data_IF_048819784976
#
_entry.id   IF_048819784976
#
_cell.length_a   1.000
_cell.length_b   1.000
_cell.length_c   1.000
_cell.angle_alpha   90.00
_cell.angle_beta   90.00
_cell.angle_gamma   90.00
#
_symmetry.space_group_name_H-M   'P 1'
#
loop_
_entity.id
_entity.type
_entity.pdbx_description
1 polymer ?
#
# COMPACT_ATOMS: atom_id res chain seq x y z
N UNK A 1 30.11 15.56 0.60
CA UNK A 1 28.72 16.54 0.08
C UNK A 1 27.68 15.93 0.97
N UNK A 2 27.61 16.09 2.46
CA UNK A 2 26.39 15.59 3.37
C UNK A 2 25.55 16.28 2.89
N UNK A 3 24.19 16.38 2.23
CA UNK A 3 23.14 16.68 2.17
C UNK A 3 22.29 16.34 3.62
N UNK A 4 22.11 17.35 4.02
CA UNK A 4 21.06 17.36 5.20
C UNK A 4 19.74 17.05 4.36
N UNK A 5 19.30 15.86 4.96
CA UNK A 5 18.07 15.02 4.70
C UNK A 5 17.46 15.45 5.54
N UNK A 6 16.56 16.12 5.74
CA UNK A 6 15.61 15.96 6.84
C UNK A 6 14.88 14.63 6.62
N UNK A 7 15.17 14.19 7.94
CA UNK A 7 14.63 12.13 8.05
C UNK A 7 13.31 12.28 7.62
N UNK A 8 13.74 11.27 6.34
CA UNK A 8 12.46 10.69 5.75
C UNK A 8 11.49 9.87 7.45
N UNK A 9 10.48 10.12 7.33
CA UNK A 9 10.25 8.83 7.77
C UNK A 9 10.27 7.48 7.91
N UNK A 10 11.33 7.55 6.63
CA UNK A 10 11.57 6.11 5.85
C UNK A 10 11.74 5.14 7.38
N UNK A 11 11.72 4.00 7.40
CA UNK A 11 12.36 2.79 8.70
C UNK A 11 12.44 1.92 7.27
N UNK A 12 13.78 2.03 6.76
CA UNK A 12 14.51 1.96 5.64
C UNK A 12 14.71 -0.03 5.88
N UNK A 13 15.11 -0.57 5.45
CA UNK A 13 15.55 -1.98 5.19
C UNK A 13 16.95 -2.09 5.17
N UNK A 14 17.82 -2.88 5.94
CA UNK A 14 19.19 -3.43 6.16
C UNK A 14 19.62 -3.42 4.99
N UNK A 15 20.75 -2.64 5.07
CA UNK A 15 22.07 -2.97 3.40
C UNK A 15 22.53 -4.54 3.47
N UNK A 16 21.52 -5.39 2.92
CA UNK A 16 22.16 -6.66 2.71
C UNK A 16 22.21 -7.18 1.43
N UNK A 17 22.79 -8.14 0.98
CA UNK A 17 23.32 -8.92 -0.39
C UNK A 17 22.26 -9.06 -1.15
N UNK A 18 20.39 -8.76 -0.48
CA UNK A 18 19.24 -9.16 -0.85
C UNK A 18 19.49 -8.46 -1.96
N UNK A 19 19.17 -9.52 -3.25
CA UNK A 19 19.57 -8.34 -4.43
C UNK A 19 17.75 -8.08 -4.66
N UNK A 20 16.75 -7.99 -3.83
CA UNK A 20 15.47 -7.90 -4.31
C UNK A 20 14.76 -6.62 -2.85
N UNK A 21 14.35 -5.74 -3.00
CA UNK A 21 13.73 -4.93 -2.46
C UNK A 21 12.50 -4.45 -2.33
N UNK A 22 11.83 -4.07 -0.83
CA UNK A 22 10.88 -3.33 -1.28
C UNK A 22 10.34 -2.40 -0.57
N UNK A 23 9.28 -1.42 -0.75
CA UNK A 23 9.19 -0.25 0.19
C UNK A 23 7.94 -0.13 0.17
N UNK A 24 7.50 -0.40 0.91
CA UNK A 24 5.35 -0.46 1.77
C UNK A 24 5.48 1.61 1.78
N UNK A 25 4.29 2.25 1.02
CA UNK A 25 3.80 3.11 1.15
C UNK A 25 2.52 2.98 2.30
N UNK A 26 2.64 3.43 3.42
CA UNK A 26 1.61 2.89 4.37
C UNK A 26 1.15 4.46 4.95
N UNK A 27 -0.79 4.60 5.01
CA UNK A 27 -1.22 5.30 5.55
C UNK A 27 -1.27 4.97 6.66
N UNK A 28 -1.47 6.42 7.70
CA UNK A 28 -0.73 6.79 9.02
C UNK A 28 0.27 6.31 9.59
N UNK A 29 0.26 6.65 10.72
CA UNK A 29 1.68 6.53 11.43
C UNK A 29 1.36 5.02 12.42
N UNK A 30 0.00 5.13 12.86
CA UNK A 30 -0.17 3.64 13.74
C UNK A 30 0.20 2.19 12.30
N UNK A 31 -0.59 2.49 12.09
CA UNK A 31 -0.50 1.32 10.47
C UNK A 31 1.18 1.42 10.15
N UNK A 32 1.59 2.10 9.85
CA UNK A 32 2.90 1.95 9.81
C UNK A 32 3.99 1.42 10.63
N UNK A 33 3.87 1.91 11.70
CA UNK A 33 4.71 1.14 13.10
C UNK A 33 3.82 -0.21 13.59
N UNK A 34 3.01 -0.87 12.96
CA UNK A 34 2.23 -1.97 12.85
C UNK A 34 2.82 -2.75 11.85
N UNK A 35 3.12 -2.63 10.94
CA UNK A 35 3.78 -2.53 9.46
C UNK A 35 5.03 -2.94 10.05
N UNK A 36 5.87 -1.77 10.39
CA UNK A 36 7.44 -1.87 10.86
C UNK A 36 7.77 -3.12 11.69
N UNK A 37 6.82 -3.80 12.60
CA UNK A 37 6.95 -4.34 13.44
C UNK A 37 6.93 -5.86 12.90
N UNK A 38 6.29 -6.07 11.95
CA UNK A 38 5.67 -7.45 11.43
C UNK A 38 6.81 -7.63 9.75
N UNK A 39 7.40 -6.70 9.59
CA UNK A 39 8.75 -6.90 8.46
C UNK A 39 9.18 -7.77 8.50
N UNK A 40 9.88 -8.41 6.96
CA UNK A 40 11.43 -8.67 7.32
C UNK A 40 12.07 -7.50 7.34
N UNK A 41 13.12 -6.66 8.03
CA UNK A 41 13.95 -5.91 7.87
C UNK A 41 14.61 -5.89 7.33
N UNK A 42 14.89 -6.81 6.44
CA UNK A 42 16.68 -6.90 5.52
C UNK A 42 16.08 -6.88 4.04
N UNK A 43 14.71 -6.66 3.78
CA UNK A 43 14.44 -6.68 2.48
C UNK A 43 13.48 -5.48 2.05
N UNK A 44 11.98 -5.31 3.10
CA UNK A 44 10.83 -4.79 3.63
C UNK A 44 11.62 -3.49 3.84
N UNK A 45 11.40 -1.97 3.02
CA UNK A 45 11.24 -0.62 4.13
C UNK A 45 10.00 -0.47 3.64
N UNK A 46 9.42 0.50 5.05
CA UNK A 46 8.29 1.18 5.54
C UNK A 46 8.31 3.01 4.96
N UNK A 47 7.64 3.74 4.67
CA UNK A 47 7.25 5.22 4.40
C UNK A 47 6.05 5.30 4.96
N UNK A 48 5.79 6.23 6.13
CA UNK A 48 4.51 6.65 6.36
C UNK A 48 4.05 7.42 5.47
N UNK A 49 2.75 7.47 5.32
CA UNK A 49 1.93 8.62 4.86
C UNK A 49 1.11 9.03 5.96
N UNK A 50 1.33 10.49 5.90
CA UNK A 50 0.36 11.09 6.90
C UNK A 50 -0.56 11.68 6.12
N UNK A 51 -2.13 11.66 6.43
CA UNK A 51 -2.83 12.39 5.99
C UNK A 51 -3.29 12.23 4.26
N UNK A 52 -4.01 12.94 3.48
CA UNK A 52 -4.70 12.98 2.22
C UNK A 52 -3.15 13.38 1.59
N UNK A 53 -2.90 12.48 0.60
CA UNK A 53 -1.81 13.41 -0.65
C UNK A 53 -2.53 14.57 -1.39
N UNK A 54 -2.00 15.24 -1.62
CA UNK A 54 -1.75 16.67 -2.37
C UNK A 54 -2.27 16.12 -4.29
N UNK A 55 -3.91 16.41 -4.26
CA UNK A 55 -3.46 15.66 -5.98
C UNK A 55 -2.66 16.58 -6.77
N UNK A 56 -2.00 15.54 -6.81
CA UNK A 56 -0.93 16.16 -8.06
C UNK A 56 -1.29 16.24 -9.55
N UNK A 57 -2.27 15.87 -9.87
CA UNK A 57 -2.97 16.44 -11.34
C UNK A 57 -3.33 17.59 -11.57
N UNK A 58 -3.89 18.18 -9.70
CA UNK A 58 -4.38 19.60 -9.51
C UNK A 58 -3.55 20.57 -9.40
N UNK A 59 -2.71 20.33 -8.37
CA UNK A 59 -1.28 20.67 -8.47
C UNK A 59 -0.77 21.15 -9.25
N UNK A 60 0.09 22.29 -9.00
CA UNK A 60 1.09 23.35 -10.45
C UNK A 60 2.34 21.93 -9.95
N UNK A 61 2.91 22.21 -11.02
CA UNK A 61 4.41 20.89 -10.49
C UNK A 61 5.77 21.70 -9.70
N UNK A 62 5.34 23.05 -9.50
CA UNK A 62 6.31 23.57 -8.47
C UNK A 62 5.57 23.17 -7.04
N UNK A 63 4.25 23.18 -6.71
CA UNK A 63 3.80 22.60 -5.75
C UNK A 63 3.74 21.02 -5.32
N UNK A 64 3.82 20.64 -5.91
CA UNK A 64 4.14 19.25 -5.93
C UNK A 64 5.52 18.99 -5.46
N UNK A 65 6.87 19.71 -6.02
CA UNK A 65 8.01 19.79 -5.41
C UNK A 65 8.45 20.13 -3.97
N UNK A 66 7.46 21.33 -4.25
CA UNK A 66 7.96 21.62 -2.35
C UNK A 66 6.85 21.00 -1.46
N UNK A 67 6.35 19.74 -1.90
CA UNK A 67 5.54 18.76 -0.73
C UNK A 67 6.74 17.88 -0.33
N UNK A 68 6.74 18.09 1.44
CA UNK A 68 7.98 17.57 1.85
C UNK A 68 7.52 15.98 1.58
N UNK A 69 6.38 15.65 1.76
CA UNK A 69 5.87 13.69 1.34
C UNK A 69 6.71 13.55 0.45
N UNK A 70 6.20 14.20 -0.90
CA UNK A 70 6.61 13.33 -2.29
C UNK A 70 8.05 13.89 -2.60
N UNK A 71 8.87 15.21 -1.93
CA UNK A 71 9.92 15.15 -1.96
C UNK A 71 10.78 14.24 -0.99
N UNK A 72 10.37 13.70 -0.11
CA UNK A 72 10.69 12.83 0.64
C UNK A 72 10.78 11.25 -0.34
N UNK A 73 9.63 10.96 -0.27
CA UNK A 73 9.26 9.48 -1.70
C UNK A 73 10.77 9.68 -2.48
N UNK A 74 10.41 10.72 -3.51
CA UNK A 74 11.34 11.14 -4.68
C UNK A 74 12.76 10.43 -4.13
N UNK A 75 13.07 11.27 -2.89
CA UNK A 75 14.44 10.61 -2.61
C UNK A 75 14.63 9.64 -1.60
N UNK A 76 13.46 8.60 -1.08
CA UNK A 76 13.45 7.52 -0.49
C UNK A 76 13.63 6.43 -1.95
N UNK A 77 13.29 6.66 -2.56
CA UNK A 77 13.08 5.71 -4.36
C UNK A 77 14.60 6.01 -5.01
N UNK A 78 15.01 6.63 -5.12
CA UNK A 78 16.39 7.04 -5.86
C UNK A 78 16.78 7.53 -6.96
N UNK A 79 14.78 7.66 -7.87
CA UNK A 79 14.56 7.74 -9.22
C UNK A 79 14.51 9.25 -9.97
N UNK A 80 15.13 10.38 -9.02
CA UNK A 80 14.51 11.61 -9.04
C UNK A 80 13.09 12.09 -9.91
N UNK A 81 12.94 13.25 -10.13
CA UNK A 81 11.74 13.86 -10.43
C UNK A 81 11.69 13.44 -12.03
N UNK A 82 10.21 13.03 -12.17
CA UNK A 82 9.94 12.43 -13.72
C UNK A 82 11.15 11.96 -14.19
N UNK A 83 11.30 10.79 -13.55
CA UNK A 83 12.24 9.57 -14.40
C UNK A 83 11.91 8.99 -15.69
N UNK A 84 12.95 8.26 -16.38
CA UNK A 84 12.78 8.09 -17.68
C UNK A 84 13.35 7.36 -17.51
N UNK A 85 14.23 6.39 -16.81
CA UNK A 85 14.84 5.48 -16.24
C UNK A 85 14.64 4.93 -14.84
N UNK A 86 14.85 3.81 -14.59
CA UNK A 86 15.17 3.42 -13.08
C UNK A 86 16.75 2.53 -12.51
N UNK A 87 17.55 3.13 -13.44
CA UNK A 87 19.03 2.76 -12.99
C UNK A 87 18.85 2.89 -11.90
N UNK A 88 18.93 4.10 -10.84
CA UNK A 88 19.25 4.39 -9.37
C UNK A 88 17.94 4.00 -8.29
N UNK A 89 17.48 2.92 -9.23
CA UNK A 89 15.83 2.90 -7.98
C UNK A 89 16.63 1.84 -6.78
N UNK A 90 15.68 2.35 -5.51
CA UNK A 90 16.56 1.55 -4.54
C UNK A 90 15.81 0.34 -4.43
N UNK A 91 14.64 0.43 -4.67
CA UNK A 91 13.41 -0.95 -4.20
C UNK A 91 12.66 -1.57 -5.54
N UNK A 92 13.00 -2.38 -6.00
CA UNK A 92 12.15 -3.51 -6.96
C UNK A 92 11.05 -3.66 -6.89
N UNK A 93 10.11 -3.26 -5.78
CA UNK A 93 8.84 -2.88 -5.62
C UNK A 93 8.06 -2.40 -4.63
N UNK A 94 7.29 -1.28 -5.23
CA UNK A 94 6.53 -0.34 -4.09
C UNK A 94 5.26 -0.95 -4.37
N UNK A 95 4.89 -0.95 -3.00
CA UNK A 95 3.63 -1.97 -2.24
C UNK A 95 2.79 -0.26 -1.32
N UNK A 96 1.49 -0.08 -2.25
CA UNK A 96 0.82 0.63 -1.80
C UNK A 96 -0.20 0.16 -0.87
N UNK A 97 0.05 0.06 0.63
CA UNK A 97 -0.65 -0.61 1.89
C UNK A 97 -1.35 0.48 2.51
N UNK A 98 -3.13 0.71 2.38
CA UNK A 98 -3.52 1.73 2.94
C UNK A 98 -5.14 1.08 3.61
N UNK A 99 -5.65 2.05 3.76
CA UNK A 99 -6.89 1.14 4.74
C UNK A 99 -7.84 1.02 3.65
N UNK A 100 -8.67 -0.66 3.84
CA UNK A 100 -9.90 -0.79 2.70
C UNK A 100 -10.86 0.11 3.07
N UNK A 101 -11.34 1.24 3.50
CA UNK A 101 -12.22 2.07 3.92
C UNK A 101 -12.31 3.41 2.76
N UNK A 102 -13.07 4.09 2.17
CA UNK A 102 -13.25 4.94 1.25
C UNK A 102 -12.08 5.76 1.13
N UNK A 103 -11.42 6.40 2.49
CA UNK A 103 -10.26 7.45 2.93
C UNK A 103 -9.21 6.49 2.21
N UNK A 104 -8.44 5.63 2.64
CA UNK A 104 -7.68 4.87 1.83
C UNK A 104 -7.53 4.18 0.60
N UNK A 105 -8.88 3.73 0.08
CA UNK A 105 -9.28 4.02 -1.45
C UNK A 105 -8.49 5.33 -2.05
N UNK A 106 -9.76 6.73 -1.28
CA UNK A 106 -9.35 7.61 -1.84
C UNK A 106 -7.72 8.13 -2.35
N UNK A 107 -6.86 8.02 -0.81
CA UNK A 107 -5.49 7.97 -0.74
C UNK A 107 -4.69 7.28 -2.08
N UNK A 108 -5.26 6.02 -1.96
CA UNK A 108 -4.61 5.35 -2.99
C UNK A 108 -4.39 6.09 -4.55
N UNK A 109 -6.11 6.22 -4.85
CA UNK A 109 -5.59 6.63 -6.17
C UNK A 109 -5.33 7.87 -6.70
N UNK A 110 -5.18 9.13 -5.25
CA UNK A 110 -4.41 9.94 -5.40
C UNK A 110 -2.68 9.53 -5.69
N UNK A 111 -2.41 8.79 -4.70
CA UNK A 111 -0.97 8.25 -5.27
C UNK A 111 -0.45 7.73 -6.27
N UNK A 112 -1.49 6.45 -6.78
CA UNK A 112 -1.27 6.46 -8.31
C UNK A 112 -1.54 7.02 -9.25
N UNK A 113 -2.46 8.28 -9.35
CA UNK A 113 -2.08 9.29 -9.98
C UNK A 113 -0.94 10.12 -10.18
N UNK A 114 -0.54 10.27 -8.63
CA UNK A 114 1.19 10.88 -8.64
C UNK A 114 2.12 10.06 -9.00
N UNK A 115 2.21 8.48 -9.08
CA UNK A 115 2.87 7.80 -9.69
C UNK A 115 2.88 7.85 -11.34
N UNK A 116 1.33 8.00 -11.83
CA UNK A 116 1.51 8.08 -13.16
C UNK A 116 2.32 9.36 -14.24
N UNK A 117 2.38 10.08 -13.42
CA UNK A 117 2.41 11.70 -13.69
C UNK A 117 3.93 11.68 -14.06
N UNK A 118 4.37 11.55 -12.60
CA UNK A 118 5.70 11.53 -11.92
C UNK A 118 6.82 9.95 -12.12
N UNK A 119 6.36 8.94 -12.10
CA UNK A 119 7.34 7.94 -12.39
C UNK A 119 6.47 6.83 -13.13
N UNK A 120 5.86 7.18 -14.29
CA UNK A 120 5.04 5.96 -14.93
C UNK A 120 6.21 5.12 -15.36
N UNK A 121 7.33 5.17 -15.29
CA UNK A 121 8.12 4.11 -15.84
C UNK A 121 8.32 3.05 -14.50
N UNK A 122 7.80 3.04 -13.27
CA UNK A 122 7.66 2.15 -12.37
C UNK A 122 6.12 1.47 -12.72
N UNK A 123 5.45 2.28 -13.19
CA UNK A 123 3.83 1.37 -13.26
C UNK A 123 4.17 0.37 -14.72
N UNK A 124 5.13 0.95 -15.35
CA UNK A 124 5.42 0.45 -16.75
C UNK A 124 5.94 -0.65 -16.68
N UNK A 125 7.20 -0.84 -15.40
CA UNK A 125 8.09 -1.77 -15.54
C UNK A 125 7.18 -2.90 -14.81
N UNK A 126 5.48 -3.33 -14.35
CA UNK A 126 5.20 -3.46 -13.42
C UNK A 126 5.78 -3.50 -11.60
N UNK A 127 6.58 -2.61 -11.48
CA UNK A 127 6.67 -2.28 -10.24
C UNK A 127 5.94 -2.04 -9.05
N UNK A 128 4.91 -1.37 -9.06
CA UNK A 128 4.24 -0.68 -8.07
C UNK A 128 2.89 -2.07 -7.71
N UNK A 129 2.28 -1.99 -6.61
CA UNK A 129 1.30 -3.10 -6.19
C UNK A 129 0.03 -2.18 -5.59
N UNK A 130 -1.18 -2.52 -5.12
CA UNK A 130 -1.88 -2.53 -4.09
C UNK A 130 -1.80 -3.60 -3.41
N UNK A 131 -1.38 -3.50 -2.00
CA UNK A 131 -2.00 -4.75 -1.23
C UNK A 131 -2.97 -4.69 -0.47
N UNK A 132 -4.17 -5.98 -0.58
CA UNK A 132 -5.02 -5.73 -0.26
C UNK A 132 -5.46 -6.02 1.10
N UNK A 133 -5.87 -5.57 2.11
CA UNK A 133 -6.38 -5.65 3.63
C UNK A 133 -7.49 -6.22 3.69
N UNK A 134 -7.62 -7.45 4.53
CA UNK A 134 -8.91 -7.74 4.84
C UNK A 134 -9.89 -6.73 5.47
N UNK A 135 -11.55 -7.02 5.30
CA UNK A 135 -12.34 -5.88 6.13
C UNK A 135 -12.85 -6.89 7.39
N UNK A 136 -12.97 -7.89 6.94
CA UNK A 136 -13.61 -8.60 8.08
C UNK A 136 -12.59 -9.94 8.19
N UNK A 137 -12.93 -10.81 9.87
CA UNK A 137 -12.49 -12.23 9.97
C UNK A 137 -13.44 -12.79 10.38
N UNK A 138 -13.60 -14.37 10.26
CA UNK A 138 -14.96 -14.88 10.09
C UNK A 138 -14.28 -16.06 10.59
N UNK A 139 -14.71 -16.35 12.16
CA UNK A 139 -14.73 -17.88 13.18
C UNK A 139 -15.72 -18.54 12.62
N UNK A 140 -15.25 -19.50 12.17
CA UNK A 140 -15.87 -20.91 11.86
C UNK A 140 -15.58 -22.42 12.56
N UNK A 141 -17.01 -23.03 13.32
CA UNK A 141 -16.79 -24.47 13.89
C UNK A 141 -16.44 -25.12 13.20
N UNK A 142 -14.95 -25.86 13.41
CA UNK A 142 -14.57 -26.69 12.81
C UNK A 142 -13.36 -26.87 11.99
N UNK A 143 -13.27 -25.11 11.54
CA UNK A 143 -12.42 -24.32 10.84
C UNK A 143 -10.80 -24.35 11.78
N UNK A 144 -9.50 -24.59 11.70
CA UNK A 144 -8.57 -24.34 12.52
C UNK A 144 -8.01 -22.72 12.13
N UNK A 145 -8.14 -22.47 11.18
CA UNK A 145 -7.98 -21.00 10.46
C UNK A 145 -9.18 -19.82 10.13
N UNK A 146 -9.12 -18.66 10.75
CA UNK A 146 -9.92 -17.82 10.68
C UNK A 146 -9.63 -17.58 9.16
N UNK A 147 -11.47 -17.41 8.51
CA UNK A 147 -11.53 -17.19 7.09
C UNK A 147 -11.85 -15.51 7.12
N UNK A 148 -11.17 -14.85 5.85
CA UNK A 148 -10.95 -13.56 5.79
C UNK A 148 -12.11 -13.25 4.39
N UNK A 149 -13.16 -11.85 4.86
CA UNK A 149 -13.42 -11.29 3.36
C UNK A 149 -12.81 -9.75 3.36
N UNK A 150 -13.11 -9.59 1.89
CA UNK A 150 -11.97 -8.23 1.66
C UNK A 150 -13.85 -7.11 0.60
N UNK A 151 -14.83 -7.57 1.19
CA UNK A 151 -15.97 -6.57 1.01
C UNK A 151 -16.98 -7.23 1.40
N UNK A 152 -17.82 -6.59 2.02
CA UNK A 152 -19.50 -6.97 2.55
C UNK A 152 -19.94 -8.35 1.39
N UNK A 153 -19.75 -8.24 -0.09
CA UNK A 153 -20.11 -9.61 -0.97
C UNK A 153 -19.81 -10.32 -0.47
N UNK A 154 -17.98 -10.29 -0.68
CA UNK A 154 -17.37 -11.82 -0.18
C UNK A 154 -17.85 -11.75 1.37
N UNK A 155 -18.17 -11.19 2.47
CA UNK A 155 -18.14 -11.33 3.61
C UNK A 155 -19.90 -12.46 3.06
N UNK A 156 -20.59 -12.17 2.45
CA UNK A 156 -21.99 -13.11 2.35
C UNK A 156 -21.99 -13.92 1.52
N UNK A 157 -20.74 -13.77 0.62
CA UNK A 157 -20.50 -15.33 -0.35
C UNK A 157 -20.02 -15.90 1.21
N UNK A 158 -19.28 -15.98 1.62
CA UNK A 158 -18.81 -17.04 2.51
C UNK A 158 -19.72 -17.57 3.55
N UNK A 159 -20.40 -16.67 4.02
CA UNK A 159 -21.30 -16.86 5.07
C UNK A 159 -22.70 -17.80 4.63
N UNK A 160 -23.10 -17.23 3.28
CA UNK A 160 -24.03 -18.21 2.61
C UNK A 160 -23.31 -20.04 1.99
N UNK A 161 -22.17 -19.90 2.13
CA UNK A 161 -21.80 -21.19 2.07
C UNK A 161 -21.26 -22.10 3.51
N UNK A 162 -21.34 -21.51 4.14
CA UNK A 162 -21.32 -21.66 5.91
C UNK A 162 -22.47 -22.31 5.90
N UNK A 163 -23.65 -21.33 5.88
CA UNK A 163 -25.11 -21.76 6.44
C UNK A 163 -25.65 -22.77 5.81
N UNK A 164 -25.28 -22.95 4.77
CA UNK A 164 -25.41 -23.98 3.67
C UNK A 164 -24.77 -24.80 4.00
N UNK A 165 -24.04 -25.17 4.60
CA UNK A 165 -23.66 -26.34 5.22
C UNK A 165 -23.75 -26.82 7.06
N UNK A 166 -24.46 -25.37 7.53
CA UNK A 166 -25.18 -25.68 9.22
C UNK A 166 -23.53 -25.59 10.16
N UNK A 167 -22.81 -24.79 9.62
CA UNK A 167 -21.43 -24.47 10.20
C UNK A 167 -21.97 -23.04 10.83
N UNK A 168 -21.81 -23.34 12.27
CA UNK A 168 -21.41 -22.35 13.21
C UNK A 168 -20.64 -21.05 13.09
N UNK A 169 -20.75 -19.83 12.50
CA UNK A 169 -19.89 -18.86 12.63
C UNK A 169 -20.27 -17.74 12.90
N UNK A 170 -19.46 -16.47 13.67
CA UNK A 170 -19.24 -15.44 14.00
C UNK A 170 -18.38 -14.99 13.45
N UNK A 171 -18.70 -12.94 12.61
CA UNK A 171 -17.64 -12.08 12.20
C UNK A 171 -17.48 -11.09 13.19
N UNK A 172 -15.89 -10.65 12.44
CA UNK A 172 -15.74 -9.33 12.88
C UNK A 172 -14.85 -8.36 12.04
N UNK A 173 -15.47 -6.93 12.34
CA UNK A 173 -14.97 -6.13 11.21
C UNK A 173 -13.90 -5.37 11.61
N UNK A 174 -12.62 -5.42 10.40
CA UNK A 174 -11.53 -4.76 11.52
C UNK A 174 -11.94 -2.87 10.81
N UNK A 175 -11.15 -2.29 11.92
CA UNK A 175 -11.04 -0.61 11.98
C UNK A 175 -10.43 0.41 10.69
N UNK A 176 -9.20 -0.83 10.36
CA UNK A 176 -8.52 -0.22 9.76
C UNK A 176 -6.95 -1.46 10.28
N UNK A 177 -6.01 -1.25 9.01
CA UNK A 177 -4.83 -1.98 9.62
C UNK A 177 -4.18 -1.72 10.90
N UNK A 178 -3.93 -0.92 11.72
CA UNK A 178 -3.61 -1.34 12.83
C UNK A 178 -4.57 -2.07 13.77
N UNK A 179 -5.94 -2.68 13.68
CA UNK A 179 -6.75 -3.25 14.33
C UNK A 179 -6.49 -4.38 13.68
N UNK A 180 -5.83 -5.03 12.77
CA UNK A 180 -5.12 -6.44 12.67
C UNK A 180 -4.14 -6.71 13.57
N UNK A 181 -4.18 -7.90 13.75
CA UNK A 181 -3.01 -8.49 14.57
C UNK A 181 -1.85 -8.69 13.86
N UNK A 182 -0.99 -9.16 14.49
CA UNK A 182 0.76 -8.77 14.42
C UNK A 182 0.78 -10.12 13.04
N UNK A 183 0.06 -11.20 13.81
CA UNK A 183 -0.31 -12.42 13.13
C UNK A 183 -0.53 -12.14 11.27
N UNK A 184 -1.84 -11.63 11.56
CA UNK A 184 -3.24 -11.35 10.43
C UNK A 184 -2.28 -10.52 9.82
N UNK A 185 -1.79 -9.18 9.92
CA UNK A 185 -1.17 -8.57 9.37
C UNK A 185 0.14 -8.67 8.68
N UNK A 186 1.44 -10.07 9.08
CA UNK A 186 2.09 -10.20 8.31
C UNK A 186 1.56 -11.62 7.35
N UNK A 187 0.38 -12.42 7.46
CA UNK A 187 0.53 -13.16 6.87
C UNK A 187 -0.12 -12.53 5.67
N UNK A 188 -1.42 -11.48 5.90
CA UNK A 188 -2.19 -11.62 4.78
C UNK A 188 -1.77 -10.12 4.15
N UNK A 189 -1.21 -9.09 4.54
CA UNK A 189 -0.39 -7.62 3.91
C UNK A 189 1.00 -8.05 3.82
N UNK A 190 2.28 -8.68 4.36
CA UNK A 190 3.23 -8.49 4.77
C UNK A 190 4.29 -8.99 4.03
N UNK A 191 3.87 -10.76 4.07
CA UNK A 191 4.91 -11.96 4.24
C UNK A 191 4.23 -11.43 2.13
N UNK A 192 5.84 -11.85 1.63
CA UNK A 192 5.65 -12.26 0.21
C UNK A 192 4.93 -13.20 -0.23
N UNK A 193 5.10 -14.49 0.46
CA UNK A 193 4.52 -15.88 0.22
C UNK A 193 3.52 -15.71 0.10
N UNK A 194 2.65 -14.74 0.77
CA UNK A 194 1.08 -15.22 1.66
C UNK A 194 0.14 -14.13 0.92
N UNK A 195 0.70 -12.82 0.92
CA UNK A 195 -0.17 -11.90 0.76
C UNK A 195 -0.76 -11.72 -0.57
N UNK A 196 -1.76 -11.05 -0.90
CA UNK A 196 -2.46 -10.97 -2.13
C UNK A 196 -2.18 -9.35 -2.42
N UNK A 197 -1.50 -8.83 -3.57
CA UNK A 197 -1.25 -7.56 -3.70
C UNK A 197 -1.86 -7.62 -5.48
N UNK A 198 -2.67 -7.08 -5.68
CA UNK A 198 -2.75 -6.15 -7.69
C UNK A 198 -1.71 -5.07 -8.12
N UNK A 199 -0.98 -5.90 -9.02
CA UNK A 199 -0.59 -4.89 -9.80
C UNK A 199 -1.30 -3.76 -10.77
N UNK A 200 -0.58 -2.80 -10.36
CA UNK A 200 -1.06 -1.60 -10.73
C UNK A 200 -0.58 -1.14 -12.24
N UNK A 201 -1.37 -0.65 -13.14
CA UNK A 201 -0.88 -0.22 -14.16
C UNK A 201 -1.19 0.95 -14.95
N UNK A 202 -0.56 1.93 -15.93
CA UNK A 202 -1.63 3.10 -16.79
C UNK A 202 -2.60 3.45 -17.01
N UNK A 203 -3.49 2.03 -17.05
CA UNK A 203 -4.77 1.85 -17.10
C UNK A 203 -5.44 2.20 -15.86
N UNK A 204 -5.12 1.48 -14.86
CA UNK A 204 -5.72 1.87 -13.14
C UNK A 204 -5.60 3.89 -13.15
N UNK A 205 -4.59 3.48 -13.45
CA UNK A 205 -4.09 5.67 -12.91
C UNK A 205 -5.27 6.26 -13.70
N UNK A 206 -5.31 6.15 -15.28
CA UNK A 206 -6.25 6.21 -16.29
C UNK A 206 -7.97 6.49 -15.31
N UNK A 207 -8.23 4.94 -14.76
CA UNK A 207 -9.30 4.78 -14.39
C UNK A 207 -9.61 5.70 -12.91
N UNK A 208 -8.47 6.36 -12.27
CA UNK A 208 -8.40 6.29 -11.24
C UNK A 208 -8.65 8.32 -11.59
N UNK A 209 -8.05 8.83 -12.59
CA UNK A 209 -8.05 10.05 -12.91
C UNK A 209 -9.31 10.54 -13.29
N UNK A 210 -10.46 9.43 -14.23
CA UNK A 210 -11.81 9.58 -14.42
C UNK A 210 -12.65 9.86 -13.28
N UNK A 211 -12.48 9.14 -12.15
CA UNK A 211 -13.17 9.30 -10.56
C UNK A 211 -12.69 10.56 -10.25
N UNK A 212 -11.59 10.50 -10.08
CA UNK A 212 -10.66 11.45 -8.34
C UNK A 212 -9.96 12.36 -9.16
N UNK A 213 -9.79 12.63 -10.26
CA UNK A 213 -9.32 13.78 -11.18
C UNK A 213 -10.29 15.32 -11.45
N UNK A 214 -9.46 16.47 -12.01
CA UNK A 214 -10.75 17.28 -11.79
C UNK A 214 -11.40 17.54 -12.91
N UNK A 215 -12.46 17.46 -12.68
CA UNK A 215 -14.06 17.35 -13.59
C UNK A 215 -13.53 18.45 -14.42
N UNK A 216 -13.78 18.69 -15.91
CA UNK A 216 -14.09 19.35 -16.72
C UNK A 216 -14.93 20.90 -16.35
#
# INVERSE_FOLDING_TARGET
MTFITQKTKLIDCSPTEQPYRELFIVEGDSASKAVARVRDQRFQAVLPMQGKPMNATKASDAAVRKNQWYAALIDALGTGWHAEDLADLRYDRILFLFDPDADGIHCGALMLMFFDVYLRPLLDADRVSLVKSPLFEIRARGYADALHAYSEDHLQRIRTVLDEKNIAHRHQRFRGLASLGETTLKELCVDPNSRTAYLLRHSDALAARSVFGPQR
#
